data_IF_855556754357
#
_entry.id   IF_855556754357
#
_cell.length_a   1.000
_cell.length_b   1.000
_cell.length_c   1.000
_cell.angle_alpha   90.00
_cell.angle_beta   90.00
_cell.angle_gamma   90.00
#
_symmetry.space_group_name_H-M   'P 1'
#
loop_
_entity.id
_entity.type
_entity.pdbx_description
1 polymer ?
#
# COMPACT_ATOMS: atom_id res chain seq x y z
N UNK A 1 21.33 -3.59 11.43
CA UNK A 1 19.75 -2.55 11.50
C UNK A 1 19.12 -3.33 11.03
N UNK A 2 18.20 -4.10 11.52
CA UNK A 2 16.80 -4.64 10.98
C UNK A 2 15.79 -3.52 10.93
N UNK A 3 15.84 -2.96 9.98
CA UNK A 3 14.62 -1.85 9.91
C UNK A 3 13.96 -2.08 8.47
N UNK A 4 13.20 -3.63 8.68
CA UNK A 4 12.07 -3.63 7.78
C UNK A 4 10.89 -3.66 8.06
N UNK A 5 10.29 -2.40 8.22
CA UNK A 5 8.85 -2.53 8.59
C UNK A 5 7.93 -3.75 8.88
N UNK A 6 7.57 -4.07 10.00
CA UNK A 6 6.56 -5.22 10.02
C UNK A 6 5.48 -5.34 9.37
N UNK A 7 5.48 -6.67 8.39
CA UNK A 7 3.98 -6.88 7.97
C UNK A 7 2.50 -6.35 8.52
N UNK A 8 2.69 -6.83 10.24
CA UNK A 8 1.59 -6.42 10.81
C UNK A 8 1.16 -5.00 10.67
N UNK A 9 2.51 -3.95 10.98
CA UNK A 9 2.34 -2.85 10.74
C UNK A 9 1.82 -2.09 9.62
N UNK A 10 1.96 -2.33 8.49
CA UNK A 10 2.04 -2.06 7.33
C UNK A 10 0.02 -2.73 6.86
N UNK A 11 -0.35 -3.67 7.14
CA UNK A 11 -1.45 -4.27 7.35
C UNK A 11 -2.65 -3.47 8.22
N UNK A 12 -1.80 -2.93 9.27
CA UNK A 12 -3.04 -1.84 10.41
C UNK A 12 -2.77 -0.76 9.93
N UNK A 13 -1.58 0.03 9.05
CA UNK A 13 -1.88 1.19 8.56
C UNK A 13 -3.12 1.24 7.50
N UNK A 14 -2.87 0.74 6.49
CA UNK A 14 -3.59 0.44 5.41
C UNK A 14 -4.84 -0.26 5.37
N UNK A 15 -5.70 -1.23 7.00
CA UNK A 15 -6.92 -1.29 7.24
C UNK A 15 -7.43 -0.07 7.79
N UNK A 16 -6.82 0.82 8.76
CA UNK A 16 -7.17 1.91 8.65
C UNK A 16 -7.67 2.91 8.27
N UNK A 17 -7.78 2.87 6.49
CA UNK A 17 -7.89 3.77 5.85
C UNK A 17 -9.05 3.15 5.44
N UNK A 18 -9.71 2.24 5.63
CA UNK A 18 -11.13 2.15 5.28
C UNK A 18 -11.68 1.87 4.09
N UNK A 19 -11.02 1.69 3.03
CA UNK A 19 -10.91 1.78 1.74
C UNK A 19 -11.39 0.88 0.98
N UNK A 20 -11.50 -0.53 2.17
CA UNK A 20 -11.60 -2.17 1.33
C UNK A 20 -11.03 -2.94 2.25
N UNK A 21 -10.81 -3.83 0.92
CA UNK A 21 -10.00 -5.04 2.32
C UNK A 21 -8.83 -6.03 1.65
N UNK A 22 -7.91 -6.01 2.31
CA UNK A 22 -6.72 -6.81 1.91
C UNK A 22 -7.18 -8.30 2.26
N UNK A 23 -6.88 -8.81 0.78
CA UNK A 23 -6.73 -10.11 0.49
C UNK A 23 -5.60 -10.68 0.34
N UNK A 24 -3.93 -10.50 0.12
CA UNK A 24 -3.12 -10.55 0.59
C UNK A 24 -1.81 -9.25 0.59
N UNK A 25 -1.31 -10.17 1.35
CA UNK A 25 0.39 -8.75 1.50
C UNK A 25 1.41 -9.55 1.24
N UNK A 26 2.22 -9.47 0.63
CA UNK A 26 3.76 -10.01 -0.39
C UNK A 26 4.56 -8.95 -0.16
N UNK A 27 5.39 -9.68 0.49
CA UNK A 27 6.98 -9.24 0.77
C UNK A 27 7.81 -9.55 0.08
N UNK A 28 8.31 -8.91 -0.50
CA UNK A 28 9.75 -8.96 -1.63
C UNK A 28 11.30 -8.20 -1.24
N UNK A 29 12.10 -8.94 -0.82
CA UNK A 29 13.28 -8.31 -0.56
C UNK A 29 13.86 -7.80 -1.12
N UNK A 30 14.55 -6.43 -1.36
CA UNK A 30 15.65 -6.21 -3.23
C UNK A 30 16.78 -7.09 -2.82
N UNK A 31 17.50 -7.31 -3.94
CA UNK A 31 18.42 -8.15 -4.19
C UNK A 31 19.33 -7.46 -3.93
N UNK A 32 19.32 -6.30 -3.81
CA UNK A 32 21.47 -5.57 -3.67
C UNK A 32 21.03 -4.77 -2.49
N UNK A 33 19.63 -4.83 -1.63
CA UNK A 33 19.75 -4.13 -1.02
C UNK A 33 18.36 -4.87 0.45
N UNK A 34 19.16 -5.34 1.37
CA UNK A 34 18.18 -6.04 2.61
C UNK A 34 17.22 -5.39 3.38
N UNK A 35 18.11 -4.16 3.65
CA UNK A 35 17.31 -3.18 4.45
C UNK A 35 16.03 -2.14 3.97
N UNK A 36 15.52 -2.72 2.87
CA UNK A 36 14.26 -2.60 1.68
C UNK A 36 13.78 -3.86 1.50
N UNK A 37 12.37 -3.37 1.47
CA UNK A 37 11.47 -4.65 0.66
C UNK A 37 10.16 -3.80 0.01
N UNK A 38 10.13 -4.33 -1.09
CA UNK A 38 8.52 -4.08 -2.03
C UNK A 38 6.98 -4.87 -1.17
N UNK A 39 6.57 -4.14 -1.07
CA UNK A 39 5.15 -4.99 -0.66
C UNK A 39 4.50 -4.99 -1.76
N UNK A 40 3.85 -6.28 -1.95
CA UNK A 40 2.55 -5.83 -2.90
C UNK A 40 1.41 -6.48 -2.05
N UNK A 41 0.09 -5.49 -2.45
CA UNK A 41 -0.86 -5.64 -1.63
C UNK A 41 -1.99 -6.07 -2.71
N UNK A 42 -2.66 -7.53 -2.74
CA UNK A 42 -3.95 -7.71 -3.34
C UNK A 42 -4.67 -7.18 -2.52
N UNK A 43 -5.40 -5.87 -3.23
CA UNK A 43 -6.74 -5.12 -2.43
C UNK A 43 -7.86 -5.21 -2.95
N UNK A 44 -9.25 -5.58 -2.51
CA UNK A 44 -10.36 -5.24 -2.71
C UNK A 44 -11.34 -3.82 -2.56
N UNK A 45 -11.25 -3.03 -3.50
CA UNK A 45 -11.91 -1.59 -3.29
C UNK A 45 -13.92 -1.42 -2.65
N UNK A 46 -14.16 -0.94 -1.91
CA UNK A 46 -15.07 -0.48 -1.26
C UNK A 46 -15.69 0.45 -2.30
N UNK A 47 -16.28 -0.30 -3.55
CA UNK A 47 -17.03 0.57 -4.00
C UNK A 47 -18.54 0.81 -3.71
N UNK A 48 -18.56 1.04 -2.43
CA UNK A 48 -19.81 1.41 -2.05
C UNK A 48 -19.68 2.81 -1.33
N UNK A 49 -18.75 2.99 -0.74
CA UNK A 49 -17.78 4.20 0.00
C UNK A 49 -17.43 5.39 -0.76
N UNK A 50 -17.92 6.54 -0.44
CA UNK A 50 -17.19 7.79 -1.16
C UNK A 50 -16.03 7.82 -1.52
N UNK A 51 -15.58 7.47 0.06
CA UNK A 51 -14.08 7.74 0.06
C UNK A 51 -13.07 7.08 -0.43
N UNK A 52 -13.53 5.65 0.09
CA UNK A 52 -12.80 5.07 -1.23
C UNK A 52 -12.76 4.83 -2.51
N UNK A 53 -14.06 5.46 -3.10
CA UNK A 53 -13.83 5.72 -4.62
C UNK A 53 -13.19 7.24 -4.94
N UNK A 54 -13.21 7.99 -3.94
CA UNK A 54 -12.49 9.40 -4.71
C UNK A 54 -11.03 8.77 -3.91
N UNK A 55 -10.56 8.09 -3.43
CA UNK A 55 -8.87 7.77 -3.38
C UNK A 55 -9.04 6.83 -4.42
N UNK A 56 -9.31 5.28 -4.82
CA UNK A 56 -9.51 4.69 -6.09
C UNK A 56 -9.25 6.14 -7.43
N UNK A 57 -10.16 6.41 -7.59
CA UNK A 57 -10.31 8.02 -8.56
C UNK A 57 -9.06 8.62 -8.77
N UNK A 58 -8.68 8.74 -7.00
CA UNK A 58 -7.12 9.49 -7.47
C UNK A 58 -5.90 9.05 -7.71
N UNK A 59 -5.53 7.76 -7.43
CA UNK A 59 -4.59 6.48 -7.36
C UNK A 59 -5.05 6.49 -8.93
N UNK A 60 -5.84 6.25 -9.86
CA UNK A 60 -5.94 6.30 -11.44
C UNK A 60 -5.78 7.66 -12.06
N UNK A 61 -6.11 9.03 -11.15
CA UNK A 61 -5.70 9.92 -11.94
C UNK A 61 -4.32 10.58 -11.73
N UNK A 62 -3.78 10.50 -10.68
CA UNK A 62 -2.32 10.77 -10.09
C UNK A 62 -1.27 10.24 -10.38
N UNK A 63 -1.86 8.54 -11.05
CA UNK A 63 -1.15 7.38 -10.64
C UNK A 63 -0.09 7.33 -9.27
N UNK A 64 -0.67 7.18 -8.55
CA UNK A 64 0.03 7.22 -7.28
C UNK A 64 -0.84 7.80 -5.63
N UNK A 65 -1.04 7.18 -4.84
CA UNK A 65 -1.33 7.97 -3.41
C UNK A 65 -0.30 8.09 -2.38
N UNK A 66 -0.06 9.09 -1.79
CA UNK A 66 0.86 9.45 -0.22
C UNK A 66 -0.11 8.70 0.98
N UNK A 67 0.42 7.69 1.63
CA UNK A 67 -0.08 7.18 2.68
C UNK A 67 0.94 7.67 3.68
N UNK A 68 0.72 9.01 4.81
CA UNK A 68 1.50 8.79 6.05
C UNK A 68 1.29 7.88 6.95
N UNK A 69 2.24 7.05 7.12
CA UNK A 69 2.24 5.73 8.45
C UNK A 69 2.94 6.51 9.88
N UNK A 70 3.72 7.78 9.72
CA UNK A 70 4.77 8.33 10.67
C UNK A 70 4.98 9.64 10.27
N UNK A 71 4.54 10.75 10.78
CA UNK A 71 4.96 12.04 10.25
C UNK A 71 6.16 12.55 10.65
N UNK A 72 6.91 12.63 9.35
CA UNK A 72 6.95 13.22 7.59
C UNK A 72 6.92 11.99 6.61
N UNK A 73 7.14 10.77 7.53
CA UNK A 73 7.39 9.73 6.23
C UNK A 73 6.21 9.16 6.07
N UNK A 74 6.12 9.02 4.41
CA UNK A 74 4.48 7.99 3.75
C UNK A 74 5.54 6.88 2.91
N UNK A 75 4.62 6.13 2.83
CA UNK A 75 4.89 5.28 1.50
C UNK A 75 4.32 5.94 0.08
N UNK A 76 4.61 5.32 -1.23
CA UNK A 76 4.31 6.23 -1.99
C UNK A 76 3.38 4.74 -2.76
N UNK A 77 2.31 4.40 -2.96
CA UNK A 77 1.59 3.48 -2.88
C UNK A 77 1.30 3.79 -5.02
N UNK A 78 1.39 3.09 -5.78
CA UNK A 78 0.95 2.81 -7.12
C UNK A 78 0.34 1.40 -7.16
N UNK A 79 -0.65 1.71 -8.02
CA UNK A 79 -1.28 0.73 -8.76
C UNK A 79 -0.60 -0.42 -9.85
N UNK A 80 -0.46 -1.65 -9.22
CA UNK A 80 0.50 -2.39 -10.12
C UNK A 80 -0.34 -3.13 -11.47
N UNK A 81 -0.02 -2.55 -12.79
CA UNK A 81 -0.55 -3.61 -13.28
C UNK A 81 0.25 -5.10 -13.18
N UNK A 82 -0.61 -6.31 -13.90
CA UNK A 82 -0.19 -7.42 -14.00
C UNK A 82 0.89 -7.62 -15.01
N UNK A 83 2.33 -7.90 -14.30
CA UNK A 83 3.61 -8.16 -14.77
C UNK A 83 3.31 -9.27 -15.72
N UNK A 84 2.45 -9.24 -17.34
CA UNK A 84 2.95 -9.88 -18.31
C UNK A 84 4.38 -10.78 -18.92
#
# INVERSE_FOLDING_TARGET
MEISIPKTYIYKIISSLDMGKIDRITEIPLRNNSEYKRIIIKFQWNDTEENSVNLKNQLETFGSLKIVHDMPWYWKVVSTHPQI
#
